data_IF_859782213772
#
_entry.id   IF_859782213772
#
_cell.length_a   1.000
_cell.length_b   1.000
_cell.length_c   1.000
_cell.angle_alpha   90.00
_cell.angle_beta   90.00
_cell.angle_gamma   90.00
#
_symmetry.space_group_name_H-M   'P 1'
#
loop_
_entity.id
_entity.type
_entity.pdbx_description
1 polymer ?
#
# COMPACT_ATOMS: atom_id res chain seq x y z
N UNK A 1 -3.05 -7.92 4.50
CA UNK A 1 -3.97 -9.22 4.07
C UNK A 1 -4.13 -9.48 2.53
N UNK A 2 -3.85 -10.26 1.82
CA UNK A 2 -3.86 -9.75 0.46
C UNK A 2 -5.34 -9.66 -0.13
N UNK A 3 -5.47 -8.33 -1.39
CA UNK A 3 -6.33 -8.37 -2.10
C UNK A 3 -5.47 -7.41 -3.45
N UNK A 4 -6.06 -7.40 -4.39
CA UNK A 4 -5.67 -7.48 -5.65
C UNK A 4 -5.21 -8.66 -5.95
N UNK A 5 -5.11 -8.84 -7.84
CA UNK A 5 -4.66 -9.90 -8.83
C UNK A 5 -5.85 -10.97 -8.27
N UNK A 6 -6.65 -11.15 -8.24
CA UNK A 6 -7.75 -12.54 -7.62
C UNK A 6 -8.40 -12.77 -8.66
N UNK A 7 -8.00 -12.33 -9.89
CA UNK A 7 -8.00 -12.66 -11.23
C UNK A 7 -7.15 -13.63 -11.63
N UNK A 8 -6.10 -13.14 -11.23
CA UNK A 8 -4.77 -13.88 -11.48
C UNK A 8 -4.81 -15.64 -10.68
N UNK A 9 -4.87 -14.90 -9.24
CA UNK A 9 -4.88 -16.16 -8.42
C UNK A 9 -6.37 -17.43 -8.43
N UNK A 10 -7.39 -16.51 -9.30
CA UNK A 10 -8.81 -17.26 -9.09
C UNK A 10 -9.65 -17.75 -7.67
N UNK A 11 -9.20 -16.40 -7.06
CA UNK A 11 -9.75 -16.00 -6.08
C UNK A 11 -11.38 -15.37 -5.93
N UNK A 12 -11.80 -14.92 -4.76
CA UNK A 12 -12.70 -14.04 -4.50
C UNK A 12 -12.08 -12.85 -3.91
N UNK A 13 -12.82 -11.20 -4.26
CA UNK A 13 -12.10 -10.08 -3.82
C UNK A 13 -12.42 -9.99 -2.02
N UNK A 14 -11.73 -10.21 -1.33
CA UNK A 14 -12.06 -9.89 -0.07
C UNK A 14 -12.08 -8.55 0.25
N UNK A 15 -12.33 -7.36 0.07
CA UNK A 15 -12.50 -6.24 -0.12
C UNK A 15 -13.63 -5.93 1.31
N UNK A 16 -14.79 -6.66 0.87
CA UNK A 16 -15.84 -6.29 1.77
C UNK A 16 -15.08 -6.98 3.26
N UNK A 17 -14.97 -7.85 3.36
CA UNK A 17 -14.09 -8.71 4.79
C UNK A 17 -13.35 -7.83 5.38
N UNK A 18 -12.37 -7.60 4.56
CA UNK A 18 -11.49 -6.21 5.11
C UNK A 18 -12.27 -5.03 5.48
N UNK A 19 -13.21 -3.73 4.69
CA UNK A 19 -14.12 -3.37 5.20
C UNK A 19 -15.14 -3.98 6.53
N UNK A 20 -15.50 -4.94 6.67
CA UNK A 20 -15.61 -5.42 7.72
C UNK A 20 -15.11 -5.36 9.46
N UNK A 21 -13.70 -6.09 8.60
CA UNK A 21 -12.57 -6.08 9.97
C UNK A 21 -11.86 -4.56 10.04
N UNK A 22 -11.99 -3.53 9.71
CA UNK A 22 -11.46 -2.14 9.85
C UNK A 22 -12.66 -1.58 10.33
N UNK A 23 -14.22 -2.02 9.92
CA UNK A 23 -15.27 -1.33 10.91
C UNK A 23 -15.35 -1.50 12.66
N UNK A 24 -14.76 -3.24 12.51
CA UNK A 24 -14.86 -4.20 14.24
C UNK A 24 -13.64 -3.28 15.06
N UNK A 25 -12.38 -3.21 14.25
CA UNK A 25 -11.45 -2.57 14.61
C UNK A 25 -10.64 -1.10 14.21
N UNK A 26 -11.16 0.02 14.62
CA UNK A 26 -10.99 1.12 13.81
C UNK A 26 -9.80 1.91 13.60
N UNK A 27 -9.32 1.29 14.96
CA UNK A 27 -7.30 1.50 15.47
C UNK A 27 -6.72 0.85 14.71
N UNK A 28 -7.15 -0.38 14.32
CA UNK A 28 -5.86 -1.48 13.63
C UNK A 28 -5.49 -0.66 12.09
N UNK A 29 -4.05 -0.49 12.43
CA UNK A 29 -2.86 -0.44 11.94
C UNK A 29 -3.19 -1.44 10.34
N UNK A 30 -3.57 -1.49 9.38
CA UNK A 30 -3.70 -2.05 8.14
C UNK A 30 -2.94 -1.71 7.03
N UNK A 31 -2.32 -2.52 6.05
CA UNK A 31 -1.32 -2.37 4.83
C UNK A 31 -2.14 -3.15 4.22
N UNK A 32 -2.50 -2.86 2.98
CA UNK A 32 -3.50 -3.19 2.07
C UNK A 32 -2.59 -3.38 0.77
N UNK A 33 -1.93 -4.66 0.55
CA UNK A 33 -1.10 -5.01 -0.98
C UNK A 33 -1.47 -4.68 -1.85
N UNK A 34 -0.87 -4.25 -3.26
CA UNK A 34 -1.24 -4.63 -4.81
C UNK A 34 -2.47 -3.44 -5.10
N UNK A 35 -2.60 -2.34 -4.14
CA UNK A 35 -3.81 -1.27 -4.92
C UNK A 35 -5.20 -1.89 -5.21
N UNK A 36 -5.86 -2.89 -4.42
CA UNK A 36 -6.51 -3.38 -5.09
C UNK A 36 -6.84 -3.88 -6.80
N UNK A 37 -5.90 -4.08 -7.06
CA UNK A 37 -5.70 -4.17 -8.45
C UNK A 37 -6.48 -5.29 -8.98
N UNK A 38 -7.34 -5.07 -10.32
CA UNK A 38 -7.50 -3.77 -10.93
C UNK A 38 -8.20 -2.27 -10.14
N UNK A 39 -9.07 -3.15 -9.30
CA UNK A 39 -9.99 -1.54 -8.63
C UNK A 39 -9.02 -1.12 -7.94
N UNK A 40 -8.18 -0.11 -8.54
CA UNK A 40 -7.48 0.75 -7.63
C UNK A 40 -8.09 2.07 -7.25
N UNK A 41 -9.19 2.52 -8.03
CA UNK A 41 -10.31 3.38 -7.09
C UNK A 41 -10.63 3.18 -5.73
N UNK A 42 -10.88 1.55 -5.73
CA UNK A 42 -11.01 1.34 -4.41
C UNK A 42 -10.13 1.26 -3.06
N UNK A 43 -8.74 1.12 -3.61
CA UNK A 43 -7.58 1.33 -2.60
C UNK A 43 -7.81 2.45 -2.57
N UNK A 44 -8.02 3.77 -3.18
CA UNK A 44 -8.05 5.26 -2.84
C UNK A 44 -9.20 5.51 -1.52
N UNK A 45 -10.38 4.75 -2.15
CA UNK A 45 -11.74 4.70 -1.19
C UNK A 45 -11.13 4.00 0.59
N UNK A 46 -10.50 3.16 0.47
CA UNK A 46 -9.88 2.95 1.56
C UNK A 46 -9.08 3.52 2.18
N UNK A 47 -8.09 4.27 2.05
CA UNK A 47 -7.43 5.49 2.26
C UNK A 47 -8.82 7.14 3.10
N UNK A 48 -9.59 7.08 2.17
CA UNK A 48 -10.32 8.09 2.54
C UNK A 48 -11.41 7.31 3.98
N UNK A 49 -11.71 6.39 4.05
CA UNK A 49 -12.85 5.77 4.91
C UNK A 49 -11.85 5.63 5.95
N UNK A 50 -10.69 5.16 6.17
CA UNK A 50 -10.12 4.06 7.33
C UNK A 50 -8.69 5.29 7.61
N UNK A 51 -8.86 5.91 8.49
CA UNK A 51 -7.09 6.86 8.39
C UNK A 51 -6.23 5.87 8.82
N UNK A 52 -6.20 5.00 9.45
CA UNK A 52 -5.31 3.42 10.31
C UNK A 52 -4.65 3.05 8.70
N UNK A 53 -5.65 2.80 8.10
CA UNK A 53 -4.83 2.52 6.71
C UNK A 53 -4.08 2.92 6.00
N UNK A 54 -2.84 1.85 5.31
CA UNK A 54 -1.85 2.35 4.02
C UNK A 54 -2.16 1.93 3.15
N UNK A 55 -1.29 1.75 1.54
CA UNK A 55 -1.61 1.20 0.60
C UNK A 55 -0.33 0.45 0.33
N UNK A 56 0.18 -0.74 -0.23
CA UNK A 56 1.35 -1.11 -1.00
C UNK A 56 0.76 -1.27 -2.51
N UNK A 57 1.96 -0.54 -2.98
CA UNK A 57 2.17 -0.94 -4.41
C UNK A 57 2.66 -1.54 -5.07
N UNK A 58 2.71 -2.47 -4.10
CA UNK A 58 3.29 -4.21 -4.73
C UNK A 58 3.02 -4.56 -6.16
N UNK A 59 3.92 -4.45 -7.09
CA UNK A 59 3.66 -5.29 -8.70
C UNK A 59 2.90 -4.17 -9.39
N UNK A 60 2.02 -3.00 -9.13
CA UNK A 60 1.21 -2.20 -9.62
C UNK A 60 1.42 -1.45 -10.42
N UNK A 61 2.92 -0.48 -10.34
CA UNK A 61 3.06 0.31 -10.95
C UNK A 61 4.00 -0.43 -12.31
N UNK A 62 4.69 -1.54 -12.37
CA UNK A 62 4.80 -2.23 -13.15
C UNK A 62 3.31 -2.61 -14.14
N UNK A 63 2.59 -3.32 -13.49
CA UNK A 63 1.18 -3.07 -14.76
C UNK A 63 0.63 -1.83 -15.28
N UNK A 64 1.30 -0.38 -15.07
CA UNK A 64 0.92 0.39 -15.35
C UNK A 64 1.36 0.47 -16.86
N UNK A 65 2.65 -0.29 -16.87
CA UNK A 65 3.43 -0.34 -18.42
C UNK A 65 2.47 -0.69 -19.43
N UNK A 66 1.76 -2.17 -19.21
CA UNK A 66 0.75 -2.97 -20.07
C UNK A 66 -0.67 -2.33 -19.78
N UNK A 67 -1.23 -1.52 -19.28
CA UNK A 67 -2.21 -1.33 -19.02
C UNK A 67 -2.35 0.26 -18.47
N UNK A 68 -2.52 1.37 -19.30
CA UNK A 68 -1.93 2.68 -18.99
C UNK A 68 -3.00 2.64 -17.58
N UNK A 69 -2.59 3.50 -16.86
CA UNK A 69 -3.20 4.04 -15.62
C UNK A 69 -4.06 5.54 -16.05
N UNK A 70 -5.19 5.64 -15.68
CA UNK A 70 -6.10 6.71 -15.25
C UNK A 70 -5.51 7.82 -15.16
N UNK A 71 -5.21 9.23 -15.38
CA UNK A 71 -4.41 10.21 -15.49
C UNK A 71 -4.86 10.58 -13.79
N UNK A 72 -5.79 10.60 -13.18
CA UNK A 72 -5.92 10.54 -11.83
C UNK A 72 -5.38 9.85 -11.19
N UNK A 73 -5.53 8.77 -11.09
CA UNK A 73 -4.49 7.94 -10.24
C UNK A 73 -2.87 8.51 -9.73
N UNK A 74 -2.46 9.57 -10.67
CA UNK A 74 -0.78 10.04 -10.78
C UNK A 74 -1.49 11.42 -9.35
N UNK A 75 -2.47 11.86 -9.47
CA UNK A 75 -2.62 12.99 -8.26
C UNK A 75 -2.99 12.30 -7.36
N UNK A 76 -3.87 10.89 -7.18
CA UNK A 76 -3.95 10.14 -5.95
C UNK A 76 -2.90 9.62 -5.23
N UNK A 77 -2.13 9.35 -6.42
CA UNK A 77 -0.50 8.89 -5.62
C UNK A 77 0.12 9.94 -4.97
N UNK A 78 0.26 11.27 -5.40
CA UNK A 78 0.72 11.91 -5.05
C UNK A 78 0.00 12.72 -3.79
N UNK A 79 -0.91 12.68 -3.74
CA UNK A 79 -2.19 13.29 -2.70
C UNK A 79 -1.96 12.26 -1.13
N UNK A 80 -2.16 11.36 -1.38
CA UNK A 80 -1.59 10.19 -0.86
C UNK A 80 -0.28 9.60 -0.45
N UNK A 81 0.71 9.84 -0.55
CA UNK A 81 1.88 8.90 -0.80
C UNK A 81 2.60 8.96 0.72
N UNK A 82 1.95 9.90 1.30
CA UNK A 82 2.51 9.41 3.46
C UNK A 82 2.00 8.59 3.78
N UNK A 83 1.17 7.55 2.87
CA UNK A 83 -0.11 6.79 3.59
C UNK A 83 0.42 5.38 1.95
N UNK A 84 1.14 5.71 1.41
CA UNK A 84 1.64 4.34 0.66
C UNK A 84 2.82 4.11 0.41
N UNK A 85 3.20 2.95 0.23
CA UNK A 85 4.67 2.03 0.20
C UNK A 85 4.71 1.82 -1.01
N UNK A 86 5.96 1.73 -1.54
CA UNK A 86 6.59 1.25 -2.39
C UNK A 86 6.96 -0.32 -2.40
N UNK A 87 6.56 -1.29 -3.16
CA UNK A 87 6.94 -3.16 -2.63
C UNK A 87 7.20 -3.54 -3.71
N UNK A 88 7.93 -4.71 -4.18
CA UNK A 88 8.57 -5.56 -5.36
C UNK A 88 7.80 -6.73 -5.01
N UNK A 89 7.32 -7.07 -3.77
CA UNK A 89 6.90 -8.88 -3.68
C UNK A 89 7.85 -10.18 -3.87
N UNK A 90 8.69 -9.39 -4.16
CA UNK A 90 9.82 -10.45 -4.34
C UNK A 90 10.26 -11.70 -3.63
N UNK A 91 10.10 -12.84 -4.09
CA UNK A 91 10.42 -13.62 -5.24
C UNK A 91 9.27 -13.19 -6.23
N UNK A 92 8.10 -13.15 -5.62
CA UNK A 92 7.10 -13.37 -6.28
C UNK A 92 6.21 -11.96 -7.49
N UNK A 93 7.21 -11.18 -7.58
CA UNK A 93 7.19 -9.94 -8.40
C UNK A 93 7.27 -10.42 -9.90
N UNK A 94 6.64 -9.15 -10.70
CA UNK A 94 6.77 -9.40 -11.90
C UNK A 94 7.86 -9.27 -12.76
N UNK A 95 8.83 -8.67 -11.63
CA UNK A 95 9.95 -8.39 -12.38
C UNK A 95 11.25 -8.70 -11.22
N UNK A 96 12.94 -8.78 -11.36
CA UNK A 96 13.71 -8.70 -10.40
C UNK A 96 13.50 -6.73 -10.11
N UNK A 97 13.85 -6.84 -8.76
CA UNK A 97 13.84 -5.39 -8.04
C UNK A 97 14.24 -4.39 -8.28
N UNK A 98 15.58 -4.42 -8.73
CA UNK A 98 16.42 -3.62 -9.63
C UNK A 98 15.31 -2.73 -11.03
N UNK A 99 14.94 -3.70 -11.45
CA UNK A 99 14.14 -3.06 -12.59
C UNK A 99 13.04 -2.77 -11.88
N UNK A 100 12.39 -3.17 -11.57
CA UNK A 100 11.56 -2.59 -10.82
C UNK A 100 11.47 -1.17 -9.86
N UNK A 101 12.27 -0.62 -9.62
CA UNK A 101 13.08 0.19 -9.21
C UNK A 101 13.60 1.43 -9.92
N UNK A 102 13.90 1.09 -11.12
CA UNK A 102 14.58 1.44 -12.30
C UNK A 102 13.34 2.32 -13.04
N UNK A 103 12.29 1.18 -12.75
CA UNK A 103 10.74 1.83 -13.84
C UNK A 103 9.97 2.67 -12.72
N UNK A 104 10.23 2.24 -11.47
CA UNK A 104 9.78 3.59 -10.37
C UNK A 104 10.28 4.52 -10.56
N UNK A 105 11.74 4.77 -10.31
CA UNK A 105 12.36 6.01 -10.88
C UNK A 105 11.77 7.17 -11.99
N UNK A 106 11.32 6.13 -12.90
CA UNK A 106 10.78 7.33 -14.20
C UNK A 106 9.63 7.69 -14.33
N UNK A 107 8.58 7.08 -13.14
CA UNK A 107 7.38 7.50 -12.91
C UNK A 107 7.20 9.06 -12.91
N UNK A 108 6.17 9.51 -13.32
CA UNK A 108 5.91 11.46 -13.16
C UNK A 108 5.24 11.63 -11.74
N UNK A 109 6.08 11.14 -10.89
CA UNK A 109 6.02 11.70 -9.37
C UNK A 109 7.01 12.43 -8.86
N UNK A 110 6.61 13.35 -8.03
CA UNK A 110 7.31 14.53 -7.49
C UNK A 110 8.14 13.61 -6.45
N UNK A 111 9.21 14.44 -6.19
CA UNK A 111 10.45 13.66 -5.57
C UNK A 111 9.89 13.26 -4.15
N UNK A 112 9.18 14.42 -3.17
CA UNK A 112 8.72 14.40 -2.13
C UNK A 112 7.90 12.64 -2.24
N UNK A 113 7.06 12.38 -3.25
CA UNK A 113 6.08 11.39 -3.06
C UNK A 113 7.26 9.96 -2.99
N UNK A 114 8.05 10.23 -4.30
CA UNK A 114 8.89 9.13 -4.47
C UNK A 114 9.83 8.61 -2.78
N UNK A 115 10.07 9.72 -2.57
CA UNK A 115 10.58 9.95 -1.19
C UNK A 115 9.86 9.08 0.09
N UNK A 116 8.71 9.70 -0.36
CA UNK A 116 7.26 8.81 1.00
C UNK A 116 7.09 7.65 0.84
N UNK A 117 7.05 6.75 -0.78
CA UNK A 117 7.08 5.41 -1.26
C UNK A 117 7.84 4.89 -1.01
N UNK A 118 9.23 5.34 -0.97
CA UNK A 118 10.53 4.69 -1.01
C UNK A 118 11.05 4.18 0.36
N UNK A 119 10.52 4.88 1.33
CA UNK A 119 11.22 4.63 2.48
C UNK A 119 10.12 5.24 3.78
N UNK A 120 9.63 6.77 3.93
CA UNK A 120 9.44 7.64 4.88
C UNK A 120 8.35 6.96 5.41
N UNK A 121 7.43 6.70 4.48
CA UNK A 121 5.81 5.85 5.10
C UNK A 121 6.13 4.92 5.78
N UNK A 122 6.93 3.91 5.10
CA UNK A 122 7.43 2.63 6.03
C UNK A 122 8.19 2.69 6.59
N UNK A 123 9.03 3.60 6.85
CA UNK A 123 9.36 4.07 8.25
C UNK A 123 8.76 4.69 9.61
N UNK A 124 7.89 5.02 9.19
CA UNK A 124 6.71 5.69 9.99
C UNK A 124 5.77 4.86 10.27
N UNK A 125 5.39 3.74 9.50
CA UNK A 125 4.76 2.64 10.18
C UNK A 125 5.07 1.93 11.08
N UNK A 126 6.71 1.65 10.88
CA UNK A 126 7.86 0.49 11.46
C UNK A 126 7.75 1.39 13.18
N UNK A 127 7.79 2.66 13.01
CA UNK A 127 7.92 3.15 14.08
C UNK A 127 6.87 3.35 14.87
N UNK A 128 5.96 3.38 14.91
CA UNK A 128 4.31 3.25 15.14
C UNK A 128 4.13 2.20 15.82
N UNK A 129 4.33 1.03 14.82
CA UNK A 129 4.27 -0.46 15.58
C UNK A 129 5.04 -0.88 16.56
N UNK A 130 6.67 -0.21 16.66
CA UNK A 130 7.92 -0.72 17.37
C UNK A 130 7.54 0.06 18.31
N UNK A 131 6.45 0.98 18.63
CA UNK A 131 6.34 1.67 20.28
C UNK A 131 5.10 0.91 21.30
N UNK A 132 5.59 -0.33 21.71
CA UNK A 132 4.79 -0.70 23.17
C UNK A 132 4.97 -1.89 23.55
N UNK A 133 6.14 -2.06 24.07
CA UNK A 133 6.76 -2.15 25.30
C UNK A 133 7.27 -1.71 26.59
N UNK A 134 6.64 -1.13 26.78
CA UNK A 134 6.65 -0.79 28.41
C UNK A 134 6.39 -1.65 29.09
N UNK A 135 7.31 -2.42 30.11
CA UNK A 135 6.71 -3.51 30.60
C UNK A 135 6.55 -3.10 31.90
N UNK A 136 5.13 -2.09 31.96
CA UNK A 136 5.23 -1.59 33.35
C UNK A 136 4.37 -2.70 34.59
N UNK A 137 5.81 -3.26 34.91
CA UNK A 137 5.84 -3.61 36.62
C UNK A 137 5.68 -2.39 37.52
N UNK A 138 4.70 -2.08 37.86
CA UNK A 138 4.98 -1.04 39.28
C UNK A 138 3.69 -2.00 40.22
N UNK A 139 4.43 -2.95 40.86
CA UNK A 139 3.63 -3.54 42.62
C UNK A 139 4.09 -3.21 43.68
N UNK A 140 4.03 -2.14 44.47
CA UNK A 140 4.07 -1.97 45.72
C UNK A 140 5.59 -2.91 46.49
#
# INVERSE_FOLDING_TARGET
MHTGYEDVYRADSNQDGLRALLKQFPRLTLVIPHLCYPDVDAAFRFLEEYPHTYLDATNVFWCFKLVPPKDIWWDMIERYSERMVFGTDFSMGMHFPAQLYEHFAQLPLSTKAKGDLLFRTAARIARQCGRQLTIGGEAL
#
